data_IF_380574824889
#
_entry.id   IF_380574824889
#
_cell.length_a   1.000
_cell.length_b   1.000
_cell.length_c   1.000
_cell.angle_alpha   90.00
_cell.angle_beta   90.00
_cell.angle_gamma   90.00
#
_symmetry.space_group_name_H-M   'P 1'
#
loop_
_entity.id
_entity.type
_entity.pdbx_description
1 polymer ?
#
# COMPACT_ATOMS: atom_id res chain seq x y z
N UNK A 1 -15.81 -5.42 7.85
CA UNK A 1 -14.54 -4.31 7.13
C UNK A 1 -14.75 -5.19 5.81
N UNK A 2 -14.95 -4.65 4.54
CA UNK A 2 -14.77 -4.91 3.38
C UNK A 2 -13.57 -4.56 2.81
N UNK A 3 -13.04 -4.73 2.04
CA UNK A 3 -11.75 -4.28 0.96
C UNK A 3 -12.64 -4.27 -0.54
N UNK A 4 -12.25 -2.97 -0.82
CA UNK A 4 -12.66 -2.21 -1.89
C UNK A 4 -11.63 -2.42 -3.06
N UNK A 5 -11.74 -3.17 -4.57
CA UNK A 5 -10.45 -2.82 -5.27
C UNK A 5 -11.04 -2.01 -6.09
N UNK A 6 -10.32 -0.94 -6.68
CA UNK A 6 -10.30 -0.06 -7.41
C UNK A 6 -9.28 0.44 -8.15
N UNK A 7 -9.56 1.91 -8.64
CA UNK A 7 -8.68 2.49 -9.63
C UNK A 7 -8.45 3.73 -9.34
N UNK A 8 -7.00 4.49 -9.43
CA UNK A 8 -7.15 5.92 -9.07
C UNK A 8 -8.39 6.98 -9.63
N UNK A 9 -9.23 6.20 -10.14
CA UNK A 9 -9.91 7.41 -10.86
C UNK A 9 -11.38 7.66 -10.08
N UNK A 10 -10.95 6.40 -8.61
CA UNK A 10 -11.98 6.35 -7.74
C UNK A 10 -12.17 8.07 -6.91
N UNK A 11 -13.49 8.18 -6.96
CA UNK A 11 -13.94 9.90 -6.22
C UNK A 11 -13.22 9.61 -4.44
N UNK A 12 -13.56 8.48 -4.14
CA UNK A 12 -13.50 8.45 -2.33
C UNK A 12 -12.16 8.57 -2.20
N UNK A 13 -11.22 7.42 -3.50
CA UNK A 13 -9.51 7.72 -3.36
C UNK A 13 -9.16 9.06 -3.44
N UNK A 14 -9.55 9.76 -3.98
CA UNK A 14 -9.39 10.90 -4.78
C UNK A 14 -9.15 11.64 -3.77
N UNK A 15 -10.46 11.53 -2.65
CA UNK A 15 -10.54 12.82 -1.62
C UNK A 15 -10.19 12.50 -0.32
N UNK A 16 -9.63 11.65 -0.38
CA UNK A 16 -8.27 10.67 0.61
C UNK A 16 -7.13 11.32 0.25
N UNK A 17 -6.59 11.55 -1.03
CA UNK A 17 -5.58 11.27 -1.46
C UNK A 17 -5.39 13.24 -1.14
N UNK A 18 -6.13 13.80 -2.13
CA UNK A 18 -6.32 15.62 -1.45
C UNK A 18 -6.31 15.42 -0.15
N UNK A 19 -6.71 15.15 0.57
CA UNK A 19 -6.80 15.44 2.56
C UNK A 19 -5.61 15.11 2.90
N UNK A 20 -4.89 14.38 2.21
CA UNK A 20 -3.28 14.18 2.51
C UNK A 20 -2.19 14.44 2.12
N UNK A 21 -2.77 15.64 1.40
CA UNK A 21 -1.59 16.13 0.45
C UNK A 21 -0.88 15.71 -0.74
N UNK A 22 -1.70 14.46 -1.44
CA UNK A 22 -0.59 13.87 -2.18
C UNK A 22 -1.90 13.91 -3.85
N UNK A 23 -0.80 14.26 -4.37
CA UNK A 23 -1.27 13.89 -6.46
C UNK A 23 -0.98 12.57 -7.02
N UNK A 24 -2.55 12.66 -7.59
CA UNK A 24 -2.34 10.97 -8.68
C UNK A 24 -1.78 11.52 -9.33
N UNK A 25 -0.63 10.98 -10.59
CA UNK A 25 0.20 11.42 -11.44
C UNK A 25 0.24 9.71 -12.27
N UNK A 26 0.05 8.82 -11.68
CA UNK A 26 0.51 7.34 -12.23
C UNK A 26 -0.90 6.66 -12.38
N UNK A 27 -1.00 5.76 -13.27
CA UNK A 27 -2.22 4.97 -13.09
C UNK A 27 -1.89 3.71 -12.03
N UNK A 28 -2.86 3.25 -10.91
CA UNK A 28 -2.66 2.31 -10.14
C UNK A 28 -3.97 2.06 -9.51
N UNK A 29 -3.71 0.41 -8.76
CA UNK A 29 -4.23 -0.25 -8.60
C UNK A 29 -4.44 0.35 -6.79
N UNK A 30 -5.65 0.27 -6.34
CA UNK A 30 -6.57 1.14 -5.02
C UNK A 30 -7.27 -0.03 -4.86
N UNK A 31 -7.22 -0.50 -2.96
CA UNK A 31 -7.60 -0.41 -2.01
C UNK A 31 -8.23 0.38 -0.67
N UNK A 32 -9.56 0.64 -0.65
CA UNK A 32 -10.43 1.06 0.27
C UNK A 32 -11.04 0.03 1.00
N UNK A 33 -10.54 0.27 2.36
CA UNK A 33 -11.53 -0.11 3.51
C UNK A 33 -12.50 0.38 4.10
N UNK A 34 -13.46 -0.40 3.51
CA UNK A 34 -14.88 0.27 4.22
C UNK A 34 -15.30 -0.72 5.27
N UNK A 35 -15.63 0.46 6.02
CA UNK A 35 -16.07 0.21 7.68
C UNK A 35 -17.66 0.68 8.11
N UNK A 36 -18.04 0.22 7.78
CA UNK A 36 -19.97 0.60 8.10
C UNK A 36 -20.62 1.50 6.91
N UNK A 37 -20.22 1.39 5.94
CA UNK A 37 -20.35 2.38 4.57
C UNK A 37 -19.35 3.47 5.10
N UNK A 38 -18.30 3.79 5.75
CA UNK A 38 -17.24 4.86 5.41
C UNK A 38 -15.96 4.51 5.37
N UNK A 39 -15.22 4.74 4.69
CA UNK A 39 -13.54 4.39 4.33
C UNK A 39 -12.87 5.20 4.82
N UNK A 40 -12.23 3.77 5.76
CA UNK A 40 -11.25 4.20 7.20
C UNK A 40 -9.84 3.77 6.57
N UNK A 41 -9.43 3.30 5.64
CA UNK A 41 -8.34 3.93 5.16
C UNK A 41 -8.02 3.19 3.44
N UNK A 42 -6.93 3.83 2.84
CA UNK A 42 -6.61 3.16 1.31
C UNK A 42 -4.74 2.49 1.46
N UNK A 43 -4.86 1.53 0.88
CA UNK A 43 -3.53 1.76 -0.25
C UNK A 43 -3.91 1.04 -1.73
N UNK A 44 -2.47 1.81 -2.39
CA UNK A 44 -2.44 1.92 -3.34
C UNK A 44 -1.18 1.37 -4.08
N UNK A 45 -0.78 0.78 -5.16
CA UNK A 45 0.06 0.32 -5.78
C UNK A 45 0.47 0.61 -7.28
N UNK A 46 1.45 0.97 -7.73
CA UNK A 46 1.63 1.47 -9.22
C UNK A 46 3.00 -0.09 -10.09
N UNK A 47 3.37 0.30 -11.12
CA UNK A 47 3.98 -0.60 -11.42
C UNK A 47 5.46 0.23 -11.09
N UNK A 48 6.57 -0.58 -10.64
CA UNK A 48 7.51 0.61 -10.54
C UNK A 48 8.92 -0.15 -11.88
N UNK A 49 8.81 -1.63 -11.86
CA UNK A 49 9.90 -1.87 -13.27
C UNK A 49 8.82 -3.25 -13.54
N UNK A 50 9.65 -3.58 -14.19
CA UNK A 50 9.21 -5.55 -15.21
C UNK A 50 8.87 -6.22 -13.89
N UNK A 51 9.62 -6.37 -12.62
CA UNK A 51 9.26 -7.27 -11.56
C UNK A 51 9.01 -7.06 -10.45
N UNK A 52 8.85 -5.78 -10.33
CA UNK A 52 8.04 -4.94 -9.31
C UNK A 52 7.04 -3.54 -9.15
N UNK A 53 6.34 -3.49 -8.03
CA UNK A 53 5.41 -2.97 -8.13
C UNK A 53 5.38 -1.96 -6.87
N UNK A 54 5.54 -0.85 -6.61
CA UNK A 54 5.28 0.11 -5.32
C UNK A 54 4.26 0.49 -5.10
N UNK A 55 4.68 0.36 -3.49
CA UNK A 55 3.32 0.85 -2.88
C UNK A 55 3.56 2.34 -2.54
N UNK A 56 2.55 3.14 -3.29
CA UNK A 56 2.37 4.71 -3.29
C UNK A 56 1.67 5.47 -2.30
N UNK A 57 0.46 4.48 -1.46
CA UNK A 57 0.02 5.24 -0.67
C UNK A 57 -0.78 3.75 0.45
N UNK A 58 -0.59 4.85 1.84
CA UNK A 58 -1.23 4.15 2.90
C UNK A 58 -1.97 5.09 4.15
N UNK A 59 -3.06 5.14 3.75
CA UNK A 59 -3.50 6.69 4.34
C UNK A 59 -4.69 5.72 5.09
N UNK A 60 -4.31 6.40 6.40
CA UNK A 60 -5.72 5.38 7.51
C UNK A 60 -6.26 6.84 8.12
N UNK A 61 -7.34 6.94 8.35
CA UNK A 61 -8.46 8.02 8.95
C UNK A 61 -8.59 7.50 10.68
N UNK A 62 -8.32 6.04 10.83
CA UNK A 62 -8.79 5.98 12.38
C UNK A 62 -7.19 5.35 13.00
N UNK A 63 -6.89 6.11 14.26
CA UNK A 63 -6.05 5.80 15.02
C UNK A 63 -5.83 4.62 15.95
N UNK A 64 -7.05 4.05 15.90
CA UNK A 64 -7.42 2.68 16.37
C UNK A 64 -7.28 1.95 15.51
N UNK A 65 -6.44 0.81 16.13
CA UNK A 65 -6.29 -0.57 15.39
C UNK A 65 -5.23 -0.05 13.94
N UNK A 66 -4.61 0.84 13.77
CA UNK A 66 -4.00 1.13 12.92
C UNK A 66 -2.78 0.23 12.31
N UNK A 67 -1.97 -0.61 12.95
CA UNK A 67 -1.23 -1.74 13.09
C UNK A 67 -2.08 -2.72 12.10
N UNK A 68 -3.53 -3.20 12.41
CA UNK A 68 -3.94 -4.48 12.23
C UNK A 68 -4.93 -3.83 10.94
N UNK A 69 -5.22 -2.61 10.76
CA UNK A 69 -5.89 -2.43 9.58
C UNK A 69 -4.77 -2.13 8.25
N UNK A 70 -3.35 -1.50 8.45
CA UNK A 70 -2.15 -1.53 7.27
C UNK A 70 -1.84 -2.82 7.05
N UNK A 71 -1.70 -3.88 7.89
CA UNK A 71 -0.89 -5.45 7.86
C UNK A 71 -2.70 -5.78 6.83
N UNK A 72 -3.66 -6.00 6.94
CA UNK A 72 -4.98 -6.24 6.34
C UNK A 72 -4.70 -5.81 4.69
N UNK A 73 -4.46 -4.72 4.77
CA UNK A 73 -4.36 -3.33 3.74
C UNK A 73 -2.94 -3.64 2.69
N UNK A 74 -2.18 -3.92 3.08
CA UNK A 74 -0.94 -4.72 2.57
C UNK A 74 -0.81 -6.02 1.61
N UNK A 75 -1.00 -7.21 3.19
CA UNK A 75 -0.86 -8.01 2.49
C UNK A 75 -2.38 -8.14 1.72
N UNK A 76 -3.40 -7.69 1.30
CA UNK A 76 -4.30 -7.77 0.17
C UNK A 76 -3.82 -7.36 -1.11
N UNK A 77 -3.08 -6.15 -0.99
CA UNK A 77 -2.36 -5.63 -2.35
C UNK A 77 -0.68 -6.42 -2.38
N UNK A 78 -0.18 -6.75 -1.79
CA UNK A 78 0.68 -8.20 -2.22
C UNK A 78 -0.11 -9.46 -2.41
N UNK A 79 -1.07 -9.76 -2.36
CA UNK A 79 -2.06 -10.91 -3.28
C UNK A 79 -2.48 -10.33 -4.86
N UNK A 80 -2.75 -8.84 -4.80
CA UNK A 80 -2.91 -8.48 -5.78
C UNK A 80 -1.78 -8.32 -6.95
N UNK A 81 -0.45 -8.14 -6.63
CA UNK A 81 0.69 -7.85 -6.93
C UNK A 81 1.19 -9.29 -7.77
N UNK A 82 1.19 -10.30 -6.95
CA UNK A 82 1.50 -11.76 -7.12
C UNK A 82 0.45 -12.27 -7.99
N UNK A 83 -0.63 -11.76 -8.31
CA UNK A 83 -1.63 -12.08 -9.17
C UNK A 83 -1.49 -11.67 -10.64
N UNK A 84 -0.77 -10.62 -10.36
CA UNK A 84 -0.75 -9.80 -11.65
C UNK A 84 1.16 -10.16 -12.44
N UNK A 85 1.59 -11.08 -11.24
CA UNK A 85 3.09 -11.92 -11.28
C UNK A 85 4.08 -11.18 -11.32
N UNK A 86 3.97 -9.97 -10.50
CA UNK A 86 4.96 -9.40 -9.95
C UNK A 86 5.69 -10.31 -9.25
N UNK A 87 7.34 -10.07 -8.74
CA UNK A 87 8.22 -11.02 -8.04
C UNK A 87 8.48 -10.39 -6.79
N UNK A 88 7.98 -8.87 -6.62
CA UNK A 88 8.22 -8.37 -5.61
C UNK A 88 7.72 -7.37 -5.28
N UNK A 89 7.57 -6.47 -4.71
CA UNK A 89 6.69 -4.95 -3.96
C UNK A 89 8.16 -4.20 -2.77
N UNK A 90 8.10 -2.93 -3.43
CA UNK A 90 8.71 -1.92 -2.92
C UNK A 90 7.76 -1.05 -2.42
N UNK A 91 9.14 -0.15 -0.98
CA UNK A 91 8.40 1.05 -0.61
C UNK A 91 9.58 1.83 -0.29
N UNK A 92 8.96 3.11 -0.71
CA UNK A 92 9.73 4.60 -0.31
C UNK A 92 9.23 5.35 0.31
N UNK A 93 10.30 5.84 1.29
CA UNK A 93 10.05 6.43 2.18
C UNK A 93 10.96 7.88 2.07
N UNK A 94 10.02 9.08 2.84
CA UNK A 94 11.01 10.34 2.56
C UNK A 94 11.50 10.76 4.12
N UNK A 95 11.70 9.91 4.67
CA UNK A 95 13.17 9.48 6.09
C UNK A 95 13.00 8.58 6.71
N UNK A 96 13.92 7.81 7.51
CA UNK A 96 14.16 7.19 8.50
C UNK A 96 13.81 7.02 9.55
N UNK A 97 12.90 7.86 9.76
CA UNK A 97 12.19 8.38 11.11
C UNK A 97 10.17 8.03 11.03
N UNK A 98 10.22 7.41 9.87
CA UNK A 98 8.78 7.21 9.60
C UNK A 98 7.97 6.03 10.29
N UNK A 99 7.12 6.37 11.06
CA UNK A 99 6.45 5.80 11.51
C UNK A 99 5.74 4.65 10.91
N UNK A 100 5.55 3.94 9.81
CA UNK A 100 5.52 3.30 9.20
C UNK A 100 6.51 2.20 8.66
N UNK A 101 7.49 2.37 9.10
CA UNK A 101 8.87 1.74 8.92
C UNK A 101 8.71 0.02 9.61
N UNK A 102 8.15 0.56 10.61
CA UNK A 102 8.27 -0.55 11.72
C UNK A 102 6.84 -1.69 10.92
N UNK A 103 5.52 -1.12 10.37
CA UNK A 103 4.54 -1.85 9.97
C UNK A 103 5.41 -2.93 8.87
N UNK A 104 6.37 -2.48 7.71
CA UNK A 104 6.83 -2.92 6.83
C UNK A 104 8.40 -3.94 7.59
N UNK A 105 8.89 -3.39 8.62
CA UNK A 105 9.83 -4.82 8.70
C UNK A 105 8.64 -5.72 9.53
N UNK A 106 7.99 -5.57 10.35
CA UNK A 106 6.93 -6.58 10.74
C UNK A 106 5.96 -7.31 9.53
N UNK A 107 5.97 -7.00 8.48
CA UNK A 107 5.84 -7.80 7.11
C UNK A 107 6.91 -8.06 6.36
N UNK A 108 8.21 -8.09 6.98
CA UNK A 108 9.35 -8.89 6.09
C UNK A 108 10.06 -8.29 4.82
N UNK A 109 9.44 -6.92 5.18
CA UNK A 109 10.80 -5.73 3.94
C UNK A 109 11.69 -5.85 4.80
N UNK A 110 12.52 -5.42 3.71
CA UNK A 110 14.14 -5.05 4.28
C UNK A 110 14.60 -4.00 3.27
N UNK A 111 15.18 -3.21 3.85
CA UNK A 111 16.14 -2.47 3.26
C UNK A 111 16.90 -2.16 2.24
N UNK A 112 16.71 -2.22 1.01
CA UNK A 112 17.53 -2.47 0.12
C UNK A 112 18.13 -1.12 -0.54
N UNK A 113 17.75 0.08 0.04
CA UNK A 113 18.77 1.08 -0.36
C UNK A 113 18.61 1.86 0.72
N UNK A 114 19.17 3.59 1.09
CA UNK A 114 18.76 4.26 2.04
C UNK A 114 17.17 4.44 2.34
N UNK A 115 16.51 4.98 1.78
CA UNK A 115 15.24 5.32 1.96
C UNK A 115 14.09 4.15 0.90
N UNK A 116 14.44 2.99 0.58
CA UNK A 116 14.09 2.09 -0.47
C UNK A 116 13.62 0.48 0.49
N UNK A 117 12.66 0.19 0.82
CA UNK A 117 12.29 -1.23 1.41
C UNK A 117 11.78 -2.05 0.33
N UNK A 118 12.01 -3.16 0.89
CA UNK A 118 11.38 -4.78 -0.51
C UNK A 118 11.19 -5.76 0.24
N UNK A 119 10.24 -6.46 -0.38
CA UNK A 119 9.89 -7.39 0.05
C UNK A 119 9.70 -8.62 -1.48
N UNK A 120 10.66 -9.80 -1.63
CA UNK A 120 10.44 -10.44 -2.59
C UNK A 120 9.35 -11.71 -1.81
N UNK A 121 8.43 -12.08 -3.27
CA UNK A 121 7.42 -12.99 -3.11
C UNK A 121 8.54 -14.32 -3.19
N UNK A 122 8.38 -14.93 -2.01
CA UNK A 122 8.98 -16.61 -2.05
C UNK A 122 8.36 -17.13 -3.30
N UNK A 123 8.56 -17.52 -4.40
CA UNK A 123 7.99 -18.48 -5.43
C UNK A 123 8.00 -19.88 -4.69
N UNK A 124 6.53 -20.38 -4.48
CA UNK A 124 6.26 -21.56 -4.08
C UNK A 124 6.59 -22.88 -5.42
N UNK A 125 8.01 -22.77 -4.93
CA UNK A 125 8.80 -24.38 -5.78
C UNK A 125 8.24 -25.30 -4.91
#
# INVERSE_FOLDING_TARGET
MEIIVTDERDERFKEMCSSFGCDITDPQVVLLLNSFGKIVGCTSFKVYDLESAEITTLFLNSYENREKISYKLIRQLEKIAMDYEFKSVVVSFDSREDILIEVFEKLDYQFVDDLLMKKEFKSLI
#
